data_IF_959019636669
#
_entry.id   IF_959019636669
#
_cell.length_a   1.000
_cell.length_b   1.000
_cell.length_c   1.000
_cell.angle_alpha   90.00
_cell.angle_beta   90.00
_cell.angle_gamma   90.00
#
_symmetry.space_group_name_H-M   'P 1'
#
loop_
_entity.id
_entity.type
_entity.pdbx_description
1 polymer ?
#
# COMPACT_ATOMS: atom_id res chain seq x y z
N UNK A 1 9.83 -5.46 6.35
CA UNK A 1 9.33 -6.35 4.88
C UNK A 1 9.57 -5.25 3.94
N UNK A 2 8.94 -5.97 2.48
CA UNK A 2 9.20 -5.04 1.21
C UNK A 2 7.36 -4.49 1.54
N UNK A 3 7.49 -3.34 0.64
CA UNK A 3 5.86 -2.79 0.11
C UNK A 3 5.17 -4.00 -0.51
N UNK A 4 5.52 -4.86 -1.28
CA UNK A 4 4.58 -5.45 -1.63
C UNK A 4 4.18 -6.32 -0.98
N UNK A 5 4.47 -7.02 0.32
CA UNK A 5 3.86 -7.37 1.31
C UNK A 5 2.48 -7.00 1.97
N UNK A 6 2.10 -5.73 1.96
CA UNK A 6 0.91 -4.96 1.93
C UNK A 6 0.27 -4.57 1.21
N UNK A 7 0.55 -5.09 0.12
CA UNK A 7 -0.65 -4.63 -1.44
C UNK A 7 -1.18 -5.98 -1.59
N UNK A 8 -2.59 -5.84 -1.84
CA UNK A 8 -3.81 -6.19 -2.15
C UNK A 8 -3.78 -6.65 -3.69
N UNK A 9 -3.44 -7.42 -4.50
CA UNK A 9 -3.58 -6.90 -6.08
C UNK A 9 -4.42 -6.64 -6.77
N UNK A 10 -5.67 -7.32 -5.85
CA UNK A 10 -7.00 -7.52 -6.63
C UNK A 10 -8.00 -6.19 -6.13
N UNK A 11 -6.95 -5.22 -5.17
CA UNK A 11 -7.84 -4.31 -4.77
C UNK A 11 -7.42 -2.96 -5.59
N UNK A 12 -6.39 -3.30 -6.35
CA UNK A 12 -6.02 -2.09 -7.81
C UNK A 12 -6.47 -2.25 -8.68
N UNK A 13 -7.36 -1.48 -9.39
CA UNK A 13 -7.75 -1.27 -10.95
C UNK A 13 -6.46 -1.37 -12.35
N UNK A 14 -5.18 -1.35 -11.80
CA UNK A 14 -4.33 -1.34 -12.76
C UNK A 14 -2.60 -1.29 -12.02
N UNK A 15 -2.05 -1.64 -12.41
CA UNK A 15 -0.39 -2.36 -12.38
C UNK A 15 0.14 -1.65 -13.37
N UNK A 16 0.88 -0.28 -13.00
CA UNK A 16 2.17 0.07 -14.49
C UNK A 16 3.52 -0.31 -13.71
N UNK A 17 4.51 -0.73 -14.29
CA UNK A 17 5.78 -1.15 -13.89
C UNK A 17 6.56 0.14 -15.26
N UNK A 18 7.31 0.85 -14.22
CA UNK A 18 8.50 1.28 -15.27
C UNK A 18 9.68 0.84 -15.26
N UNK A 19 10.02 0.33 -16.19
CA UNK A 19 11.87 -0.44 -15.64
C UNK A 19 12.75 0.54 -16.08
N UNK A 20 13.95 0.34 -14.91
CA UNK A 20 15.13 1.40 -15.21
C UNK A 20 14.80 2.57 -14.66
N UNK A 21 15.86 3.28 -14.71
CA UNK A 21 16.13 4.83 -13.89
C UNK A 21 15.09 5.93 -15.30
N UNK A 22 13.60 5.21 -15.77
CA UNK A 22 12.97 6.11 -16.74
C UNK A 22 12.72 7.21 -16.69
N UNK A 23 12.18 7.43 -15.71
CA UNK A 23 11.35 8.25 -15.18
C UNK A 23 11.59 9.07 -14.07
N UNK A 24 11.49 10.10 -14.10
CA UNK A 24 11.94 11.22 -12.55
C UNK A 24 10.47 11.61 -11.74
N UNK A 25 9.31 11.82 -11.92
CA UNK A 25 8.11 11.59 -11.94
C UNK A 25 7.85 11.01 -10.27
N UNK A 26 8.37 9.54 -9.57
CA UNK A 26 7.63 9.19 -8.62
C UNK A 26 8.89 8.93 -7.52
N UNK A 27 9.49 10.34 -7.07
CA UNK A 27 10.47 10.47 -6.25
C UNK A 27 11.83 10.09 -6.56
N UNK A 28 13.00 9.74 -5.81
CA UNK A 28 14.39 9.46 -6.45
C UNK A 28 14.70 8.23 -5.48
N UNK A 29 15.36 7.91 -6.28
CA UNK A 29 16.26 6.26 -5.73
C UNK A 29 15.58 5.06 -6.67
N UNK A 30 15.08 5.39 -7.49
CA UNK A 30 14.12 4.33 -8.61
C UNK A 30 15.33 3.86 -9.63
N UNK A 31 16.70 3.57 -9.09
CA UNK A 31 17.81 2.62 -10.22
C UNK A 31 16.84 1.10 -10.63
N UNK A 32 16.70 0.91 -10.37
CA UNK A 32 15.96 -0.54 -10.54
C UNK A 32 14.53 -0.13 -11.48
N UNK A 33 13.80 1.06 -11.08
CA UNK A 33 12.75 1.02 -11.65
C UNK A 33 11.18 1.27 -11.01
N UNK A 34 10.10 1.67 -11.06
CA UNK A 34 8.76 1.96 -10.50
C UNK A 34 7.70 1.43 -10.70
N UNK A 35 6.85 0.71 -9.43
CA UNK A 35 5.82 -0.07 -9.83
C UNK A 35 4.58 1.02 -8.73
N UNK A 36 3.65 1.13 -9.37
CA UNK A 36 2.93 2.02 -9.36
C UNK A 36 1.53 0.99 -9.24
N UNK A 37 0.64 1.14 -8.11
CA UNK A 37 -0.61 0.38 -7.80
C UNK A 37 -1.58 1.71 -7.70
N UNK A 38 -2.45 1.73 -8.87
CA UNK A 38 -3.15 2.77 -9.50
C UNK A 38 -4.79 2.06 -8.73
N UNK A 39 -5.79 2.65 -7.72
CA UNK A 39 -7.07 2.75 -8.10
C UNK A 39 -7.91 4.23 -9.28
N UNK A 40 -9.01 3.66 -9.57
CA UNK A 40 -9.20 4.25 -10.67
C UNK A 40 -11.05 4.42 -10.46
N UNK A 41 -11.36 5.51 -9.62
CA UNK A 41 -13.00 5.39 -9.37
C UNK A 41 -13.17 6.01 -10.58
N UNK A 42 -14.19 5.28 -11.73
CA UNK A 42 -14.84 5.80 -12.66
C UNK A 42 -15.85 7.15 -12.23
N UNK A 43 -15.96 8.04 -13.17
CA UNK A 43 -16.25 9.13 -12.63
C UNK A 43 -18.58 9.18 -13.27
N UNK A 44 -18.71 9.14 -12.11
CA UNK A 44 -20.32 8.54 -12.53
C UNK A 44 -21.21 9.56 -13.20
N UNK A 45 -22.23 9.70 -14.10
CA UNK A 45 -22.83 10.29 -15.05
C UNK A 45 -24.68 10.14 -14.24
N UNK A 46 -24.82 9.39 -13.65
CA UNK A 46 -26.05 9.89 -13.31
C UNK A 46 -26.04 9.21 -11.45
N UNK A 47 -27.11 8.63 -10.48
CA UNK A 47 -27.13 8.02 -9.27
C UNK A 47 -26.66 6.41 -9.80
N UNK A 48 -25.71 6.04 -8.91
CA UNK A 48 -25.49 4.38 -9.58
C UNK A 48 -24.38 3.84 -8.33
N UNK A 49 -24.98 2.56 -8.21
CA UNK A 49 -24.05 1.50 -7.41
C UNK A 49 -23.58 0.41 -8.40
N UNK A 50 -21.75 0.30 -8.46
CA UNK A 50 -21.18 -0.27 -8.92
C UNK A 50 -20.21 -1.26 -7.86
N UNK A 51 -20.34 -2.85 -7.78
CA UNK A 51 -19.75 -3.47 -7.43
C UNK A 51 -18.95 -4.94 -8.00
N UNK A 52 -17.89 -5.61 -7.73
CA UNK A 52 -17.20 -6.64 -8.09
C UNK A 52 -16.86 -6.82 -6.79
N UNK A 53 -17.02 -8.59 -6.50
CA UNK A 53 -16.71 -9.80 -6.04
C UNK A 53 -15.79 -10.61 -6.30
N UNK A 54 -15.10 -11.25 -5.65
CA UNK A 54 -14.60 -12.93 -6.13
C UNK A 54 -14.42 -13.67 -4.89
N UNK A 55 -14.63 -14.97 -4.84
CA UNK A 55 -14.54 -15.70 -3.67
C UNK A 55 -13.87 -17.04 -4.34
N UNK A 56 -12.30 -17.26 -4.02
CA UNK A 56 -11.95 -18.58 -4.36
C UNK A 56 -11.27 -19.39 -2.95
N UNK A 57 -12.05 -20.91 -3.58
CA UNK A 57 -11.05 -21.65 -2.96
C UNK A 57 -9.91 -22.84 -3.59
N UNK A 58 -9.57 -23.62 -2.70
CA UNK A 58 -8.47 -23.90 -3.53
C UNK A 58 -7.06 -25.03 -2.06
N UNK A 59 -6.14 -25.69 -2.67
CA UNK A 59 -5.88 -27.03 -2.07
C UNK A 59 -5.34 -26.19 -0.47
N UNK A 60 -5.05 -27.12 0.69
CA UNK A 60 -3.94 -26.91 1.69
C UNK A 60 -5.28 -25.18 2.26
N UNK A 61 -6.45 -25.32 2.45
CA UNK A 61 -7.18 -24.67 3.49
C UNK A 61 -7.28 -23.11 2.67
N UNK A 62 -6.38 -22.78 1.41
CA UNK A 62 -6.50 -21.94 0.57
C UNK A 62 -8.07 -21.49 0.30
N UNK A 63 -8.10 -20.23 0.51
CA UNK A 63 -9.57 -19.33 0.56
C UNK A 63 -9.10 -17.91 0.26
N UNK A 64 -9.56 -17.16 -0.88
CA UNK A 64 -9.54 -15.62 -1.10
C UNK A 64 -10.68 -14.97 -0.97
N UNK A 65 -11.15 -13.97 -0.66
CA UNK A 65 -12.17 -13.06 -0.65
C UNK A 65 -12.08 -11.59 -1.16
N UNK A 66 -12.78 -11.17 -1.93
CA UNK A 66 -12.54 -9.92 -2.26
C UNK A 66 -14.01 -9.58 -2.82
N UNK A 67 -14.96 -7.86 -1.99
CA UNK A 67 -15.99 -7.20 -2.27
C UNK A 67 -15.14 -5.58 -2.63
N UNK A 68 -15.77 -4.90 -3.75
CA UNK A 68 -15.18 -4.41 -4.40
C UNK A 68 -16.97 -3.39 -4.13
N UNK A 69 -17.25 -2.05 -3.78
CA UNK A 69 -18.59 -1.40 -3.64
C UNK A 69 -18.08 -0.08 -4.16
N UNK A 70 -18.99 0.58 -5.03
CA UNK A 70 -19.28 1.69 -5.39
C UNK A 70 -20.13 2.09 -5.42
N UNK A 71 -20.46 3.41 -4.53
CA UNK A 71 -22.05 4.29 -4.39
C UNK A 71 -21.86 5.45 -4.74
N UNK A 72 -22.14 6.08 -5.70
CA UNK A 72 -21.88 7.76 -6.03
C UNK A 72 -22.54 8.02 -7.16
N UNK A 73 -22.51 9.60 -7.66
CA UNK A 73 -23.44 10.60 -8.28
C UNK A 73 -21.87 11.39 -9.26
N UNK A 74 -22.79 12.11 -9.85
CA UNK A 74 -21.81 12.89 -10.65
C UNK A 74 -21.37 14.61 -9.66
N UNK A 75 -21.57 14.30 -8.24
CA UNK A 75 -21.03 15.27 -7.40
C UNK A 75 -19.89 14.60 -6.62
N UNK A 76 -19.77 13.06 -6.92
CA UNK A 76 -18.93 12.55 -5.87
C UNK A 76 -19.40 10.91 -5.42
N UNK A 77 -18.51 10.52 -4.98
CA UNK A 77 -18.37 8.71 -4.42
C UNK A 77 -18.35 8.19 -2.71
N UNK A 78 -18.57 7.24 -2.54
CA UNK A 78 -17.93 6.21 -1.62
C UNK A 78 -17.74 4.90 -2.42
N UNK A 79 -16.14 4.69 -2.10
CA UNK A 79 -15.82 3.13 -2.39
C UNK A 79 -16.05 2.40 -1.08
N UNK A 80 -15.97 0.97 -1.00
CA UNK A 80 -15.52 0.43 -0.07
C UNK A 80 -14.51 -1.03 -0.33
N UNK A 81 -13.61 -1.24 -0.32
CA UNK A 81 -12.94 -2.77 -0.39
C UNK A 81 -12.62 -3.44 0.50
N UNK A 82 -13.01 -4.65 0.50
CA UNK A 82 -12.56 -5.63 1.33
C UNK A 82 -12.12 -6.46 1.13
N UNK A 83 -10.66 -7.05 1.16
CA UNK A 83 -9.82 -8.67 0.88
C UNK A 83 -9.54 -9.18 1.97
N UNK A 84 -9.75 -11.09 1.65
CA UNK A 84 -9.33 -11.88 2.63
C UNK A 84 -8.51 -12.72 2.15
N UNK A 85 -7.22 -12.81 2.78
CA UNK A 85 -6.56 -13.96 2.07
C UNK A 85 -5.70 -15.11 3.02
N UNK A 86 -6.00 -16.69 2.86
CA UNK A 86 -5.28 -17.07 3.91
C UNK A 86 -5.19 -18.33 3.09
N UNK A 87 -4.41 -19.39 3.56
CA UNK A 87 -3.87 -20.81 3.14
C UNK A 87 -3.06 -21.10 4.60
N UNK A 88 -3.26 -22.62 4.87
CA UNK A 88 -3.08 -23.69 5.84
C UNK A 88 -0.80 -23.58 4.86
N UNK A 89 -0.31 -24.46 5.54
CA UNK A 89 0.83 -24.88 5.28
C UNK A 89 0.43 -26.10 3.90
N UNK A 90 1.43 -25.78 2.72
CA UNK A 90 1.24 -26.27 1.72
C UNK A 90 2.17 -27.60 1.91
N UNK A 91 1.96 -28.40 0.86
CA UNK A 91 2.73 -29.48 0.33
C UNK A 91 4.16 -29.51 -0.79
N UNK A 92 5.19 -29.90 -0.35
CA UNK A 92 6.17 -29.55 -1.66
C UNK A 92 6.30 -30.76 -2.77
N UNK A 93 6.67 -30.67 -3.39
CA UNK A 93 6.31 -31.60 -4.88
C UNK A 93 7.07 -33.04 -4.10
N UNK A 94 7.56 -33.30 -3.20
CA UNK A 94 7.97 -34.35 -2.50
C UNK A 94 6.75 -34.82 -1.31
N UNK A 95 5.91 -34.02 -0.95
CA UNK A 95 4.63 -34.38 -0.33
C UNK A 95 4.96 -33.96 1.48
N UNK A 96 6.17 -33.51 1.29
CA UNK A 96 6.72 -32.67 2.61
C UNK A 96 6.11 -31.38 3.09
N UNK A 97 5.49 -31.48 3.77
CA UNK A 97 5.03 -30.20 4.92
C UNK A 97 5.93 -28.72 4.63
N UNK A 98 4.95 -27.50 4.12
CA UNK A 98 6.22 -26.61 4.41
C UNK A 98 6.26 -25.09 5.25
N UNK A 99 6.24 -25.11 6.02
CA UNK A 99 6.10 -23.83 7.29
C UNK A 99 5.43 -22.67 6.51
N UNK A 100 4.19 -22.45 5.92
CA UNK A 100 3.81 -21.65 5.02
C UNK A 100 2.52 -20.97 5.18
N UNK A 101 2.07 -21.16 6.47
CA UNK A 101 0.45 -20.38 7.20
C UNK A 101 0.91 -19.31 6.20
N UNK A 102 -0.32 -18.70 6.13
CA UNK A 102 -0.86 -17.16 6.23
C UNK A 102 -1.97 -16.59 6.75
N UNK A 103 -2.03 -15.41 6.98
CA UNK A 103 -3.42 -14.77 6.92
C UNK A 103 -3.31 -13.46 7.01
N UNK A 104 -4.35 -12.64 5.78
CA UNK A 104 -3.90 -11.55 5.26
C UNK A 104 -5.70 -11.00 4.84
N UNK A 105 -5.81 -9.91 6.02
CA UNK A 105 -7.38 -8.72 5.38
C UNK A 105 -6.63 -7.49 5.29
N UNK A 106 -7.84 -6.76 4.26
CA UNK A 106 -7.54 -5.33 4.30
C UNK A 106 -8.82 -5.29 4.22
N UNK A 107 -8.68 -3.38 4.43
CA UNK A 107 -10.06 -2.83 4.60
C UNK A 107 -10.06 -1.55 4.00
N UNK A 108 -10.12 -1.15 3.18
CA UNK A 108 -9.90 0.24 2.27
C UNK A 108 -11.22 0.75 1.94
N UNK A 109 -11.40 2.17 2.63
CA UNK A 109 -12.68 3.14 2.36
C UNK A 109 -12.22 4.67 1.43
N UNK A 110 -12.82 4.88 0.60
CA UNK A 110 -12.64 5.58 -0.33
C UNK A 110 -13.93 6.86 -0.53
N UNK A 111 -13.08 7.90 -0.16
CA UNK A 111 -14.54 9.04 -0.37
C UNK A 111 -14.22 10.19 -1.53
N UNK A 112 -14.77 10.18 -2.63
CA UNK A 112 -14.70 11.16 -3.58
C UNK A 112 -15.75 12.26 -3.62
N UNK A 113 -15.04 13.89 -3.65
CA UNK A 113 -15.53 14.58 -3.98
C UNK A 113 -15.43 15.13 -5.43
N UNK A 114 -16.50 15.29 -6.34
CA UNK A 114 -16.50 15.65 -7.81
C UNK A 114 -17.17 17.36 -8.28
N UNK A 115 -16.87 18.69 -7.67
CA UNK A 115 -17.91 19.81 -7.38
C UNK A 115 -17.93 19.82 -9.02
N UNK A 116 -16.84 19.92 -10.00
CA UNK A 116 -17.17 19.79 -11.70
C UNK A 116 -16.92 18.52 -11.88
N UNK A 117 -16.56 18.08 -13.42
CA UNK A 117 -15.95 16.92 -14.60
C UNK A 117 -14.81 17.29 -14.62
N UNK A 118 -14.26 18.34 -13.82
CA UNK A 118 -12.46 18.52 -13.92
C UNK A 118 -11.78 18.59 -12.97
N UNK A 119 -12.48 18.27 -11.82
CA UNK A 119 -11.95 18.55 -10.56
C UNK A 119 -12.09 17.01 -9.25
N UNK A 120 -11.75 16.81 -8.72
CA UNK A 120 -11.35 15.93 -7.70
C UNK A 120 -10.65 15.92 -5.95
N UNK A 121 -11.25 15.99 -5.24
CA UNK A 121 -10.83 15.88 -4.00
C UNK A 121 -11.02 13.97 -3.67
N UNK A 122 -10.36 13.04 -2.95
CA UNK A 122 -10.17 12.16 -3.01
C UNK A 122 -9.69 11.83 -1.41
N UNK A 123 -10.32 11.54 -0.75
CA UNK A 123 -9.64 10.91 0.58
C UNK A 123 -9.81 9.41 0.59
N UNK A 124 -8.60 8.71 1.05
CA UNK A 124 -8.28 7.14 1.15
C UNK A 124 -8.25 7.21 2.73
N UNK A 125 -8.50 5.78 2.90
CA UNK A 125 -7.84 5.43 4.22
C UNK A 125 -7.50 3.62 4.00
N UNK A 126 -6.89 3.25 4.34
CA UNK A 126 -6.53 1.37 4.27
C UNK A 126 -6.09 1.20 4.92
N UNK A 127 -6.11 0.38 6.10
CA UNK A 127 -6.29 -0.80 7.09
C UNK A 127 -5.74 -2.45 6.33
N UNK A 128 -4.94 -2.97 6.91
CA UNK A 128 -4.58 -4.19 6.70
C UNK A 128 -4.07 -4.81 8.20
N UNK A 129 -4.29 -5.82 8.69
CA UNK A 129 -3.90 -7.40 9.04
C UNK A 129 -3.34 -8.01 8.33
N UNK A 130 -2.24 -9.15 9.39
CA UNK A 130 -1.76 -10.19 8.36
C UNK A 130 -0.74 -10.70 9.14
N UNK A 131 -0.48 -12.02 9.68
CA UNK A 131 0.21 -13.37 9.69
C UNK A 131 0.70 -14.00 9.23
N UNK A 132 1.72 -14.59 8.90
CA UNK A 132 2.72 -15.17 8.28
C UNK A 132 3.88 -16.29 8.20
N UNK A 133 3.98 -17.74 8.37
CA UNK A 133 5.05 -18.62 9.13
C UNK A 133 6.28 -18.21 7.64
N UNK A 134 7.23 -18.16 8.42
CA UNK A 134 8.68 -17.79 7.65
C UNK A 134 9.43 -19.04 7.95
N UNK A 135 9.62 -20.29 6.61
CA UNK A 135 10.04 -21.58 6.45
C UNK A 135 11.80 -21.71 6.83
N UNK A 136 12.19 -20.16 6.42
CA UNK A 136 13.69 -20.12 6.24
C UNK A 136 14.06 -19.50 7.70
N UNK A 137 13.42 -19.09 8.80
CA UNK A 137 13.56 -18.36 9.47
C UNK A 137 13.39 -18.98 11.35
N UNK A 138 14.00 -18.63 12.06
CA UNK A 138 14.03 -19.00 13.28
C UNK A 138 12.80 -18.47 14.09
N UNK A 139 12.34 -17.09 13.42
CA UNK A 139 10.65 -16.10 13.87
C UNK A 139 9.51 -16.28 13.14
N UNK A 140 8.62 -16.30 13.01
CA UNK A 140 7.74 -16.09 12.09
C UNK A 140 7.14 -14.25 12.13
N UNK A 141 6.25 -13.80 11.30
CA UNK A 141 6.02 -12.64 11.25
C UNK A 141 4.36 -13.03 12.03
N UNK A 142 4.20 -12.73 13.34
CA UNK A 142 2.82 -13.07 13.86
C UNK A 142 2.45 -11.62 14.03
N UNK A 143 2.32 -10.15 13.16
CA UNK A 143 1.89 -9.46 13.01
C UNK A 143 2.23 -8.11 12.08
N UNK A 144 1.44 -7.95 10.93
CA UNK A 144 1.93 -6.82 9.64
C UNK A 144 0.47 -5.77 9.37
N UNK A 145 0.58 -4.96 10.79
CA UNK A 145 -0.65 -3.78 10.57
C UNK A 145 -0.35 -3.00 9.76
N UNK A 146 -0.93 -2.66 9.21
CA UNK A 146 -0.90 -0.97 8.56
C UNK A 146 -2.00 -0.04 8.74
N UNK A 147 -1.64 1.03 8.68
CA UNK A 147 -2.85 2.38 8.07
C UNK A 147 -1.96 3.12 7.79
N UNK A 148 -2.72 3.31 6.45
CA UNK A 148 -2.53 4.48 5.52
C UNK A 148 -3.83 5.42 5.17
N UNK A 149 -3.20 7.09 5.51
CA UNK A 149 -4.03 7.85 4.97
C UNK A 149 -3.46 8.32 3.82
N UNK A 150 -4.57 9.11 2.78
CA UNK A 150 -4.20 9.54 1.07
C UNK A 150 -5.21 10.68 1.25
N UNK A 151 -4.49 11.50 1.04
CA UNK A 151 -5.05 12.96 0.24
C UNK A 151 -4.81 13.27 -1.39
N UNK A 152 -5.71 12.61 -1.95
CA UNK A 152 -5.47 13.41 -3.66
C UNK A 152 -5.99 14.76 -3.87
N UNK A 153 -5.93 15.54 -4.84
CA UNK A 153 -6.64 16.91 -5.19
C UNK A 153 -5.92 16.56 -7.03
N UNK A 154 -6.87 16.98 -7.65
CA UNK A 154 -6.66 16.60 -9.31
C UNK A 154 -7.71 18.08 -9.79
N UNK A 155 -7.27 19.09 -10.64
CA UNK A 155 -7.87 19.80 -11.38
C UNK A 155 -7.00 19.88 -12.40
N UNK A 156 -8.33 19.63 -13.52
CA UNK A 156 -7.62 19.30 -15.10
C UNK A 156 -8.48 20.39 -15.96
N UNK A 157 -8.34 20.87 -17.44
CA UNK A 157 -8.54 21.25 -18.45
C UNK A 157 -8.46 22.70 -17.91
N UNK A 158 -7.25 23.05 -16.92
CA UNK A 158 -7.21 24.73 -16.33
C UNK A 158 -7.19 25.83 -17.62
N UNK A 159 -6.14 25.50 -18.38
CA UNK A 159 -6.22 26.54 -19.54
C UNK A 159 -5.54 25.47 -20.27
N UNK A 160 -5.22 26.15 -21.73
CA UNK A 160 -4.78 25.63 -23.03
C UNK A 160 -2.98 24.82 -22.58
N UNK A 161 -2.52 26.02 -21.67
CA UNK A 161 -0.84 26.11 -21.59
C UNK A 161 -1.13 25.31 -20.24
N UNK A 162 -1.49 25.11 -19.41
CA UNK A 162 -1.91 24.50 -18.16
C UNK A 162 -2.69 22.72 -18.17
N UNK A 163 -2.25 22.24 -18.47
CA UNK A 163 -3.65 20.75 -18.22
C UNK A 163 -4.07 20.55 -17.51
N UNK A 164 -3.30 20.33 -16.33
CA UNK A 164 -3.41 19.35 -15.02
C UNK A 164 -2.43 19.79 -14.02
N UNK A 165 -3.16 20.21 -12.85
CA UNK A 165 -2.99 20.40 -11.20
C UNK A 165 -2.78 18.95 -10.31
N UNK A 166 -1.96 18.52 -9.85
CA UNK A 166 -1.67 17.61 -8.81
C UNK A 166 -1.17 17.30 -7.75
N UNK A 167 -2.01 17.03 -6.93
CA UNK A 167 -1.18 17.10 -5.59
C UNK A 167 -1.72 15.45 -4.60
N UNK A 168 -0.87 15.74 -4.30
CA UNK A 168 -1.41 14.12 -3.24
C UNK A 168 -0.19 14.49 -1.83
N UNK A 169 -0.87 13.57 -0.66
CA UNK A 169 -0.55 13.86 0.72
C UNK A 169 -0.62 12.45 0.94
N UNK A 170 0.24 12.16 2.23
CA UNK A 170 0.07 10.67 2.64
C UNK A 170 0.51 10.55 3.94
N UNK A 171 0.54 9.52 4.66
CA UNK A 171 0.93 8.98 5.81
C UNK A 171 0.95 7.34 6.37
N UNK A 172 1.55 6.79 5.99
CA UNK A 172 1.51 5.30 6.31
C UNK A 172 2.20 4.76 7.39
N UNK A 173 1.41 3.97 8.59
CA UNK A 173 1.89 3.22 9.66
C UNK A 173 1.76 2.02 9.67
N UNK A 174 2.86 1.52 9.48
CA UNK A 174 3.11 0.14 10.03
C UNK A 174 3.77 -0.43 11.13
N UNK A 175 3.05 -1.31 11.80
CA UNK A 175 3.63 -2.09 13.10
C UNK A 175 3.71 -3.57 12.81
N UNK A 176 5.19 -4.13 12.94
CA UNK A 176 5.48 -5.62 12.41
C UNK A 176 5.63 -6.06 13.60
N UNK A 177 5.99 -7.44 14.18
CA UNK A 177 6.21 -8.15 15.05
C UNK A 177 6.47 -9.38 14.85
N UNK A 178 7.28 -9.38 14.37
CA UNK A 178 8.06 -11.62 14.71
C UNK A 178 8.26 -11.70 16.04
N UNK A 179 8.33 -13.41 15.96
CA UNK A 179 8.03 -13.76 17.28
C UNK A 179 8.82 -15.81 16.72
N UNK A 180 9.30 -16.27 17.96
CA UNK A 180 8.74 -17.32 17.71
C UNK A 180 8.14 -18.64 18.79
N UNK A 181 6.85 -17.74 18.77
CA UNK A 181 5.77 -18.76 20.12
C UNK A 181 4.88 -18.27 19.38
N UNK A 182 4.39 -17.37 18.42
CA UNK A 182 2.64 -17.58 18.19
C UNK A 182 2.37 -18.30 17.03
N UNK A 183 3.16 -18.75 16.05
CA UNK A 183 2.83 -19.65 14.84
C UNK A 183 3.89 -20.59 15.16
N UNK A 184 4.63 -20.84 16.13
CA UNK A 184 5.47 -22.26 15.87
C UNK A 184 5.82 -22.38 17.45
N UNK A 185 5.99 -23.90 17.73
CA UNK A 185 6.54 -24.20 18.91
C UNK A 185 7.94 -23.90 19.44
N UNK A 186 7.90 -23.47 20.64
CA UNK A 186 9.44 -23.19 21.27
C UNK A 186 10.22 -24.50 20.85
N UNK A 187 11.45 -24.79 20.64
CA UNK A 187 11.84 -25.19 20.55
C UNK A 187 13.87 -25.40 20.48
N UNK A 188 14.67 -26.32 20.79
CA UNK A 188 15.81 -26.28 20.44
C UNK A 188 16.85 -25.08 21.16
N UNK A 189 17.64 -24.34 20.33
CA UNK A 189 18.39 -23.24 20.72
C UNK A 189 17.45 -21.64 20.37
N UNK A 190 16.25 -21.91 20.40
CA UNK A 190 15.26 -21.05 20.60
C UNK A 190 14.11 -21.41 21.86
N UNK A 191 14.18 -21.98 22.38
CA UNK A 191 13.12 -22.16 23.98
C UNK A 191 12.91 -21.27 24.53
N UNK A 192 13.27 -19.84 24.01
CA UNK A 192 12.99 -19.12 25.32
C UNK A 192 11.89 -18.03 24.11
N UNK A 193 11.23 -17.67 24.85
CA UNK A 193 10.51 -16.59 24.04
C UNK A 193 10.97 -15.46 23.49
N UNK A 194 11.31 -14.95 22.27
CA UNK A 194 11.72 -13.69 21.74
C UNK A 194 10.85 -12.99 20.67
N UNK A 195 10.89 -11.67 20.99
CA UNK A 195 9.85 -10.92 19.67
C UNK A 195 10.45 -9.73 19.54
N UNK A 196 10.66 -9.06 17.98
CA UNK A 196 10.91 -8.18 17.61
C UNK A 196 9.39 -7.29 16.81
N UNK A 197 9.53 -6.31 16.92
CA UNK A 197 8.44 -5.61 16.78
C UNK A 197 9.27 -3.93 16.38
N UNK A 198 9.46 -4.20 15.00
CA UNK A 198 9.69 -3.26 14.31
C UNK A 198 8.40 -2.08 13.56
N UNK A 199 8.43 -0.87 14.23
CA UNK A 199 7.43 -0.07 13.08
C UNK A 199 8.08 1.05 12.23
N UNK A 200 7.31 1.35 11.56
CA UNK A 200 7.21 2.54 10.71
C UNK A 200 6.55 3.77 9.90
N UNK A 201 6.51 4.85 10.54
CA UNK A 201 5.80 5.88 9.98
C UNK A 201 6.65 6.53 8.36
N UNK A 202 5.71 6.55 7.84
CA UNK A 202 6.07 7.28 6.16
C UNK A 202 4.98 8.84 6.04
N UNK A 203 5.41 10.17 6.03
CA UNK A 203 4.57 11.08 5.78
C UNK A 203 5.57 11.20 4.52
N UNK A 204 4.68 11.75 3.48
CA UNK A 204 4.60 12.63 2.33
C UNK A 204 4.27 13.11 1.21
N UNK A 205 4.15 13.90 0.62
CA UNK A 205 3.83 14.16 -0.84
C UNK A 205 3.79 15.06 -1.74
N UNK A 206 3.30 15.27 -2.61
CA UNK A 206 3.90 15.26 -3.95
C UNK A 206 2.43 16.47 -5.03
N UNK A 207 3.55 17.45 -5.57
CA UNK A 207 3.09 18.80 -6.14
C UNK A 207 3.50 18.26 -7.50
N UNK A 208 2.55 18.54 -9.08
CA UNK A 208 2.95 18.23 -10.15
C UNK A 208 1.88 18.82 -10.66
N UNK A 209 2.49 19.82 -11.99
CA UNK A 209 2.02 20.39 -12.97
C UNK A 209 2.33 20.10 -14.33
N UNK A 210 1.01 19.96 -15.16
CA UNK A 210 1.24 19.09 -16.56
C UNK A 210 0.96 20.81 -17.36
N UNK A 211 2.04 20.94 -17.62
CA UNK A 211 2.33 21.82 -19.21
C UNK A 211 2.03 21.61 -20.91
N UNK A 212 1.36 22.06 -21.28
CA UNK A 212 1.20 21.70 -22.90
C UNK A 212 1.82 22.97 -23.49
N UNK A 213 2.82 22.96 -24.29
CA UNK A 213 3.15 23.93 -24.99
C UNK A 213 2.78 23.83 -26.23
N UNK A 214 2.48 22.47 -26.96
CA UNK A 214 1.90 22.69 -28.18
C UNK A 214 0.81 21.04 -27.93
N UNK A 215 0.50 20.50 -29.33
CA UNK A 215 0.01 19.72 -29.63
C UNK A 215 1.03 18.06 -29.49
N UNK A 216 2.13 18.41 -29.25
CA UNK A 216 3.23 17.46 -28.84
C UNK A 216 3.76 17.36 -27.68
N UNK A 217 3.83 18.06 -27.83
CA UNK A 217 5.77 18.58 -26.32
C UNK A 217 4.01 18.97 -25.51
N UNK A 218 4.60 18.08 -23.90
CA UNK A 218 3.74 17.91 -23.03
C UNK A 218 5.52 18.36 -21.45
N UNK A 219 5.14 18.98 -20.77
CA UNK A 219 6.28 18.80 -19.58
C UNK A 219 4.97 18.33 -18.13
N UNK A 220 5.82 17.76 -17.54
CA UNK A 220 5.54 17.92 -16.32
C UNK A 220 6.69 18.22 -15.24
N UNK A 221 6.42 19.19 -14.53
CA UNK A 221 7.11 19.34 -13.15
C UNK A 221 6.72 19.63 -11.63
N UNK A 222 7.24 19.87 -10.87
CA UNK A 222 6.27 19.58 -9.47
C UNK A 222 7.93 19.10 -8.38
N UNK A 223 7.30 19.07 -7.35
CA UNK A 223 8.46 18.63 -6.11
C UNK A 223 7.48 17.83 -5.15
N UNK A 224 8.36 17.13 -4.35
CA UNK A 224 8.13 15.69 -3.68
C UNK A 224 8.61 15.88 -2.42
N UNK A 225 8.09 15.51 -1.14
CA UNK A 225 8.71 15.05 -0.05
C UNK A 225 8.51 14.06 0.89
N UNK A 226 9.55 13.35 1.39
CA UNK A 226 8.94 12.32 2.03
C UNK A 226 9.94 12.19 3.46
N UNK A 227 9.29 12.15 4.48
CA UNK A 227 9.79 11.58 5.64
C UNK A 227 9.77 10.31 6.52
N UNK A 228 10.23 9.78 6.76
CA UNK A 228 10.34 8.14 7.06
C UNK A 228 10.84 7.96 8.65
N UNK A 229 10.44 7.40 9.09
CA UNK A 229 11.16 7.16 10.64
C UNK A 229 10.77 5.65 10.95
N UNK A 230 12.04 4.97 11.59
CA UNK A 230 11.77 4.18 11.95
C UNK A 230 11.97 3.90 13.32
N UNK A 231 11.32 3.04 13.79
CA UNK A 231 11.51 2.62 15.60
C UNK A 231 11.58 1.10 15.55
N UNK A 232 12.13 0.57 16.46
CA UNK A 232 12.33 -0.77 17.33
C UNK A 232 12.40 -1.20 18.67
N UNK A 233 11.90 -1.97 18.59
CA UNK A 233 12.14 -2.61 20.24
C UNK A 233 11.82 -4.08 20.48
N UNK A 234 12.96 -5.04 21.53
CA UNK A 234 13.19 -6.12 21.21
C UNK A 234 12.55 -6.76 22.94
N UNK A 235 12.48 -7.73 22.79
CA UNK A 235 11.98 -8.44 24.38
C UNK A 235 11.65 -9.85 24.33
N UNK A 236 10.90 -10.39 25.23
CA UNK A 236 10.37 -11.77 25.27
C UNK A 236 8.88 -11.66 24.49
N UNK A 237 7.66 -12.48 25.24
CA UNK A 237 6.13 -12.21 25.59
C UNK A 237 5.90 -11.16 26.11
N UNK A 238 7.29 -10.16 26.89
CA UNK A 238 6.56 -8.85 27.12
C UNK A 238 6.59 -7.91 26.55
N UNK A 239 7.15 -7.68 25.14
CA UNK A 239 7.82 -6.49 24.93
C UNK A 239 6.88 -5.72 24.72
N UNK A 240 4.92 -5.84 24.34
CA UNK A 240 4.31 -4.69 24.54
C UNK A 240 5.01 -3.57 25.29
N UNK A 241 5.25 -4.18 26.75
CA UNK A 241 5.66 -3.18 27.86
C UNK A 241 6.80 -2.21 27.54
N UNK A 242 7.82 -2.67 26.80
CA UNK A 242 8.53 -2.22 26.63
C UNK A 242 9.06 -0.58 25.85
N UNK A 243 9.64 0.07 25.88
CA UNK A 243 9.81 1.17 25.02
C UNK A 243 10.38 0.82 23.81
N UNK A 244 9.43 1.86 22.44
CA UNK A 244 10.68 2.04 21.18
C UNK A 244 11.89 2.64 20.85
N UNK A 245 12.47 2.61 20.29
CA UNK A 245 13.63 3.07 20.29
C UNK A 245 13.74 3.28 18.92
N UNK A 246 13.79 5.33 18.51
CA UNK A 246 14.34 5.47 17.09
C UNK A 246 15.95 4.65 16.92
N UNK A 247 15.32 4.32 15.43
CA UNK A 247 17.26 3.94 14.87
C UNK A 247 17.18 4.66 13.59
N UNK A 248 16.35 4.74 12.88
CA UNK A 248 16.33 5.49 11.64
C UNK A 248 15.85 6.08 11.54
N UNK A 249 16.07 7.58 10.96
CA UNK A 249 15.35 8.50 10.18
C UNK A 249 15.49 9.09 8.41
N UNK A 250 15.21 8.93 7.70
CA UNK A 250 14.93 9.53 6.43
C UNK A 250 14.46 10.49 6.30
N UNK A 251 15.05 11.79 5.20
CA UNK A 251 14.12 13.02 4.50
C UNK A 251 14.45 13.27 3.25
N UNK A 252 13.99 12.76 3.05
CA UNK A 252 14.05 13.47 1.06
C UNK A 252 13.21 14.29 0.18
N UNK A 253 13.69 15.70 0.24
CA UNK A 253 13.16 16.56 -1.09
C UNK A 253 13.29 16.53 -2.66
N UNK A 254 12.57 16.47 -3.31
CA UNK A 254 12.67 16.11 -4.81
C UNK A 254 12.06 17.57 -5.50
N UNK A 255 13.29 17.91 -6.60
CA UNK A 255 12.54 18.66 -7.66
C UNK A 255 12.79 18.44 -8.98
N UNK A 256 11.22 18.08 -9.56
CA UNK A 256 11.61 17.09 -11.14
C UNK A 256 11.14 17.87 -12.00
N UNK A 257 11.61 17.32 -13.21
CA UNK A 257 10.85 17.73 -14.04
C UNK A 257 10.61 17.05 -16.04
N UNK A 258 10.07 16.52 -16.21
CA UNK A 258 9.92 15.28 -17.43
C UNK A 258 9.10 15.95 -18.67
N UNK A 259 9.81 16.22 -20.05
CA UNK A 259 9.47 16.46 -20.94
C UNK A 259 8.82 15.22 -22.21
N UNK A 260 7.88 15.49 -22.78
CA UNK A 260 7.80 14.20 -23.31
C UNK A 260 7.02 15.24 -24.89
#
# INVERSE_FOLDING_TARGET
DPPTAYVFPESYDKIKILKGPESVLYGGGDIAGTVLFERATLPFTKPELRGNSSLFRGSFGRHDELLDVTAGDKKGYARIIKTRSHADNYRDGEGREVHSFYTRESLTGILGWTPDVDTLYEFAIDTSTAEAAYADRGVDGAKFDRRDYRFKYEKKNISPFVRKLEFNAYHNYIDHVMDNYSLRALSGMMAMPMAMNPDRTTVGGRLAVQLAFDSKTEATVGLDYQKNKHTGRMGGANYPSLHRTPDMTFTNYGLFGEVR
#
